data_IF_009781897344
#
_entry.id   IF_009781897344
#
_cell.length_a   1.000
_cell.length_b   1.000
_cell.length_c   1.000
_cell.angle_alpha   90.00
_cell.angle_beta   90.00
_cell.angle_gamma   90.00
#
_symmetry.space_group_name_H-M   'P 1'
#
loop_
_entity.id
_entity.type
_entity.pdbx_description
1 polymer ?
#
# COMPACT_ATOMS: atom_id res chain seq x y z
N UNK A 1 16.75 1.73 33.60
CA UNK A 1 16.57 1.80 31.82
C UNK A 1 17.98 1.76 31.56
N UNK A 2 18.54 0.47 30.63
CA UNK A 2 19.87 0.91 29.96
C UNK A 2 19.93 1.67 28.66
N UNK A 3 20.80 2.33 28.90
CA UNK A 3 21.16 3.60 27.64
C UNK A 3 20.68 2.73 26.42
N UNK A 4 21.36 1.58 25.87
CA UNK A 4 20.87 0.66 24.71
C UNK A 4 19.76 0.16 24.50
N UNK A 5 18.68 0.11 25.45
CA UNK A 5 17.45 0.10 25.42
C UNK A 5 16.98 1.20 25.12
N UNK A 6 17.04 2.14 25.62
CA UNK A 6 16.50 3.46 25.52
C UNK A 6 16.71 4.12 23.87
N UNK A 7 18.31 3.22 23.50
CA UNK A 7 18.85 4.25 22.21
C UNK A 7 17.13 3.23 21.39
N UNK A 8 17.64 1.21 21.69
CA UNK A 8 16.98 1.05 20.70
C UNK A 8 15.19 1.54 20.31
N UNK A 9 14.62 1.93 21.41
CA UNK A 9 13.51 2.25 21.51
C UNK A 9 13.19 3.82 20.46
N UNK A 10 14.21 4.24 20.62
CA UNK A 10 14.13 6.01 20.04
C UNK A 10 14.50 5.07 18.34
N UNK A 11 15.43 4.54 17.93
CA UNK A 11 15.48 4.01 16.62
C UNK A 11 14.45 3.16 16.39
N UNK A 12 13.65 2.18 16.66
CA UNK A 12 12.61 1.61 16.52
C UNK A 12 11.40 2.60 16.01
N UNK A 13 11.10 3.59 17.39
CA UNK A 13 9.98 4.35 16.72
C UNK A 13 10.05 5.38 16.02
N UNK A 14 11.35 5.85 15.78
CA UNK A 14 11.46 6.69 14.58
C UNK A 14 11.53 5.58 13.25
N UNK A 15 11.46 4.37 13.11
CA UNK A 15 11.38 4.11 11.96
C UNK A 15 9.69 3.76 11.83
N UNK A 16 9.26 3.23 12.59
CA UNK A 16 7.94 3.26 12.84
C UNK A 16 7.13 4.23 12.08
N UNK A 17 7.35 5.25 13.30
CA UNK A 17 6.91 6.53 12.67
C UNK A 17 6.70 7.56 11.62
N UNK A 18 8.83 7.10 11.01
CA UNK A 18 8.34 7.74 9.42
C UNK A 18 7.57 6.57 8.44
N UNK A 19 7.34 4.77 8.17
CA UNK A 19 6.67 4.22 7.92
C UNK A 19 5.03 5.19 7.66
N UNK A 20 4.37 5.11 9.42
CA UNK A 20 3.29 5.67 9.34
C UNK A 20 3.43 7.55 8.50
N UNK A 21 4.37 8.35 8.52
CA UNK A 21 3.96 9.29 8.01
C UNK A 21 4.17 9.19 5.91
N UNK A 22 4.79 8.35 5.54
CA UNK A 22 4.84 7.94 4.31
C UNK A 22 3.78 7.37 3.96
N UNK A 23 3.17 6.32 4.85
CA UNK A 23 1.34 6.34 4.51
C UNK A 23 0.26 7.37 4.50
N UNK A 24 0.46 8.50 5.25
CA UNK A 24 -0.14 9.46 5.91
C UNK A 24 -0.14 10.39 4.61
N UNK A 25 1.17 10.83 3.46
CA UNK A 25 1.62 11.26 2.73
C UNK A 25 0.72 11.01 1.39
N UNK A 26 0.71 9.34 1.42
CA UNK A 26 0.24 8.66 0.04
C UNK A 26 -0.84 9.13 0.38
N UNK A 27 -1.91 9.01 1.36
CA UNK A 27 -3.68 8.90 1.79
C UNK A 27 -4.15 10.77 1.41
N UNK A 28 -2.60 11.50 1.92
CA UNK A 28 -3.07 13.32 1.49
C UNK A 28 -2.78 13.50 0.27
N UNK A 29 -2.18 12.27 -0.65
CA UNK A 29 -1.87 12.96 -1.88
C UNK A 29 -3.11 12.36 -2.99
N UNK A 30 -3.73 11.37 -2.30
CA UNK A 30 -4.76 11.23 -3.28
C UNK A 30 -6.14 11.56 -3.03
N UNK A 31 -6.18 11.88 -1.40
CA UNK A 31 -7.04 13.15 -1.68
C UNK A 31 -7.19 14.12 -1.53
N UNK A 32 -5.71 14.47 -1.25
CA UNK A 32 -5.66 16.47 -2.08
C UNK A 32 -5.73 16.51 -3.42
N UNK A 33 -5.22 15.45 -3.97
CA UNK A 33 -4.95 16.23 -5.11
C UNK A 33 -6.58 15.03 -6.55
N UNK A 34 -6.90 14.03 -5.71
CA UNK A 34 -7.80 13.48 -6.52
C UNK A 34 -9.18 13.62 -5.96
N UNK A 35 -9.29 13.89 -4.86
CA UNK A 35 -10.69 13.64 -3.81
C UNK A 35 -10.98 11.90 -3.91
N UNK A 36 -10.48 10.89 -3.84
CA UNK A 36 -10.57 9.84 -4.05
C UNK A 36 -10.50 8.93 -2.69
N UNK A 37 -11.18 9.10 -1.94
CA UNK A 37 -11.09 7.86 -0.91
C UNK A 37 -10.94 6.69 -0.87
N UNK A 38 -9.54 6.25 -0.76
CA UNK A 38 -9.08 4.67 -1.10
C UNK A 38 -8.58 4.15 0.32
N UNK A 39 -9.37 2.76 0.88
CA UNK A 39 -9.34 2.81 1.88
C UNK A 39 -8.84 1.73 1.47
N UNK A 40 -8.16 0.95 0.51
CA UNK A 40 -7.35 -0.10 0.30
C UNK A 40 -5.94 -0.03 0.22
N UNK A 41 -5.77 1.64 0.69
CA UNK A 41 -4.11 2.02 0.79
C UNK A 41 -3.35 0.76 1.64
N UNK A 42 -3.57 0.43 2.77
CA UNK A 42 -2.79 -0.73 3.57
C UNK A 42 -3.02 -1.99 2.81
N UNK A 43 -3.56 -2.58 2.16
CA UNK A 43 -3.44 -3.72 1.32
C UNK A 43 -2.60 -3.72 0.12
N UNK A 44 -2.51 -2.61 -0.19
CA UNK A 44 -1.32 -2.01 -1.27
C UNK A 44 -0.24 -2.50 -0.70
N UNK A 45 0.09 -1.73 0.47
CA UNK A 45 1.07 -2.09 1.19
C UNK A 45 1.72 -3.26 1.97
N UNK A 46 0.43 -4.30 1.90
CA UNK A 46 1.01 -5.46 2.45
C UNK A 46 1.26 -6.43 1.37
N UNK A 47 0.87 -5.92 0.02
CA UNK A 47 0.87 -6.66 -1.29
C UNK A 47 2.41 -6.26 -1.48
N UNK A 48 2.90 -5.34 -1.19
CA UNK A 48 4.17 -4.22 -1.66
C UNK A 48 5.38 -5.32 -0.98
N UNK A 49 4.73 -5.43 0.49
CA UNK A 49 5.34 -6.35 1.50
C UNK A 49 5.42 -7.70 1.18
N UNK A 50 4.71 -8.48 1.16
CA UNK A 50 4.49 -9.85 -0.14
C UNK A 50 5.55 -10.08 -0.75
N UNK A 51 5.49 -9.24 -1.92
CA UNK A 51 6.10 -8.80 -3.68
C UNK A 51 7.63 -8.97 -2.77
N UNK A 52 7.97 -8.03 -1.99
CA UNK A 52 9.51 -8.31 -1.26
C UNK A 52 9.82 -9.18 -0.73
N UNK A 53 8.74 -10.01 0.16
CA UNK A 53 9.30 -11.15 0.88
C UNK A 53 9.81 -12.26 -0.36
N UNK A 54 9.14 -12.41 -1.39
CA UNK A 54 8.68 -13.58 -2.13
C UNK A 54 9.75 -13.21 -3.28
N UNK A 55 10.21 -12.11 -3.29
CA UNK A 55 11.65 -11.22 -4.44
C UNK A 55 12.84 -12.08 -3.62
N UNK A 56 12.92 -12.05 -2.20
CA UNK A 56 14.30 -11.75 -1.41
C UNK A 56 14.21 -13.81 -1.15
N UNK A 57 13.21 -14.72 -0.82
CA UNK A 57 13.25 -15.90 -0.89
C UNK A 57 13.59 -16.51 -1.83
N UNK A 58 12.90 -16.31 -3.23
CA UNK A 58 13.20 -16.84 -4.29
C UNK A 58 14.40 -16.46 -4.44
N UNK A 59 14.62 -15.41 -4.36
CA UNK A 59 16.09 -15.62 -5.53
C UNK A 59 17.12 -14.69 -4.54
N UNK A 60 17.26 -14.52 -3.52
CA UNK A 60 17.85 -14.38 -2.47
C UNK A 60 18.33 -12.39 -2.58
N UNK A 61 17.58 -11.53 -3.49
CA UNK A 61 17.76 -10.11 -3.60
C UNK A 61 18.06 -9.87 -2.58
N UNK A 62 18.25 -8.88 -2.01
CA UNK A 62 18.71 -7.46 -0.87
C UNK A 62 17.06 -7.41 -0.77
N UNK A 63 16.65 -6.93 0.23
CA UNK A 63 15.48 -6.48 0.43
C UNK A 63 15.35 -5.07 0.15
N UNK A 64 16.21 -4.44 0.19
CA UNK A 64 16.33 -3.01 -0.36
C UNK A 64 16.43 -2.54 -1.62
N UNK A 65 17.16 -3.70 -2.63
CA UNK A 65 17.00 -3.65 -3.73
C UNK A 65 15.69 -4.24 -4.42
N UNK A 66 14.87 -4.76 -3.73
CA UNK A 66 13.64 -5.10 -4.18
C UNK A 66 12.70 -3.85 -4.56
N UNK A 67 12.88 -2.69 -3.81
CA UNK A 67 12.18 -1.59 -3.90
C UNK A 67 12.23 -1.47 -5.56
N UNK A 68 13.32 -1.49 -6.30
CA UNK A 68 13.56 -0.97 -8.09
C UNK A 68 12.51 -1.82 -8.52
N UNK A 69 11.95 -3.14 -8.01
CA UNK A 69 10.72 -3.64 -9.05
C UNK A 69 9.93 -3.49 -8.07
N UNK A 70 9.28 -3.55 -7.00
CA UNK A 70 8.17 -3.21 -6.40
C UNK A 70 7.72 -2.21 -6.47
N UNK A 71 8.33 -0.92 -6.49
CA UNK A 71 8.14 0.78 -6.62
C UNK A 71 7.34 0.29 -8.33
N UNK A 72 7.98 0.25 -9.40
CA UNK A 72 7.59 0.43 -10.66
C UNK A 72 6.45 -0.54 -11.17
N UNK A 73 6.71 -1.35 -10.17
CA UNK A 73 4.95 -2.72 -10.09
C UNK A 73 4.06 -2.08 -9.35
N UNK A 74 4.29 -1.65 -8.24
CA UNK A 74 2.77 -1.02 -7.70
C UNK A 74 2.38 0.58 -8.23
N UNK A 75 3.24 1.58 -9.17
CA UNK A 75 3.45 2.56 -9.85
C UNK A 75 2.18 2.11 -11.28
N UNK A 76 2.98 0.98 -11.93
CA UNK A 76 2.13 0.69 -12.85
C UNK A 76 0.86 -0.26 -12.36
N UNK A 77 0.37 -0.46 -11.38
CA UNK A 77 -0.67 -1.19 -10.89
C UNK A 77 -1.34 0.20 -10.59
N UNK A 78 -1.00 1.02 -9.94
CA UNK A 78 -1.88 2.73 -9.69
C UNK A 78 -2.17 2.83 -10.99
N UNK A 79 -1.22 2.79 -11.81
CA UNK A 79 -1.54 4.01 -12.98
C UNK A 79 -2.82 2.58 -13.85
N UNK A 80 -3.45 1.41 -13.72
CA UNK A 80 -4.14 0.66 -14.22
C UNK A 80 -5.40 0.91 -13.50
N UNK A 81 -5.32 0.79 -12.27
CA UNK A 81 -6.31 1.33 -11.18
C UNK A 81 -6.65 2.38 -12.05
N UNK A 82 -6.26 3.67 -11.93
CA UNK A 82 -6.71 4.97 -12.30
C UNK A 82 -7.44 5.19 -13.45
N UNK A 83 -6.64 4.34 -14.75
CA UNK A 83 -7.40 4.51 -15.98
C UNK A 83 -8.71 3.28 -16.38
N UNK A 84 -8.65 2.37 -15.25
CA UNK A 84 -9.93 1.44 -15.72
C UNK A 84 -11.02 1.59 -14.73
N UNK A 85 -10.81 2.39 -13.49
CA UNK A 85 -11.43 2.16 -12.52
C UNK A 85 -11.85 3.57 -11.90
N UNK A 86 -10.68 4.76 -12.16
CA UNK A 86 -11.24 6.01 -10.95
C UNK A 86 -11.49 6.97 -12.62
N UNK A 87 -10.97 6.86 -13.85
CA UNK A 87 -11.03 7.89 -14.98
C UNK A 87 -12.23 7.50 -15.27
N UNK A 88 -12.86 6.07 -15.54
CA UNK A 88 -14.39 5.63 -16.02
C UNK A 88 -15.15 7.02 -15.13
N UNK A 89 -15.28 7.05 -14.01
CA UNK A 89 -16.21 7.70 -12.62
C UNK A 89 -15.83 9.09 -13.44
N UNK A 90 -14.64 9.58 -13.23
CA UNK A 90 -14.26 10.95 -13.73
C UNK A 90 -15.12 11.18 -15.12
N UNK A 91 -15.60 10.77 -15.90
CA UNK A 91 -15.89 10.82 -16.84
C UNK A 91 -17.81 10.78 -17.03
N UNK A 92 -17.67 10.06 -15.82
CA UNK A 92 -19.60 10.21 -15.78
C UNK A 92 -20.09 11.56 -15.36
N UNK A 93 -19.54 12.26 -15.15
CA UNK A 93 -19.28 13.79 -15.06
C UNK A 93 -20.31 14.09 -13.52
N UNK A 94 -20.28 13.31 -12.49
CA UNK A 94 -20.41 13.71 -11.56
C UNK A 94 -20.28 14.42 -10.36
N UNK A 95 -20.99 15.28 -9.33
CA UNK A 95 -20.57 16.03 -8.24
C UNK A 95 -19.72 15.20 -7.37
N UNK A 96 -18.26 16.26 -7.00
CA UNK A 96 -17.47 15.79 -6.90
C UNK A 96 -17.60 15.01 -5.16
N UNK A 97 -18.91 15.18 -4.69
CA UNK A 97 -18.96 14.89 -3.39
C UNK A 97 -19.63 12.90 -3.62
N UNK A 98 -20.63 12.87 -4.68
CA UNK A 98 -20.70 11.71 -5.30
C UNK A 98 -19.44 10.99 -5.85
N UNK A 99 -18.25 11.44 -6.35
CA UNK A 99 -17.30 10.74 -6.65
C UNK A 99 -16.56 10.15 -5.62
N UNK A 100 -16.68 11.20 -4.49
CA UNK A 100 -15.70 10.45 -3.03
C UNK A 100 -16.37 9.12 -3.11
N UNK A 101 -17.62 9.61 -2.81
CA UNK A 101 -18.80 8.26 -2.68
C UNK A 101 -18.77 7.18 -3.08
N UNK A 102 -18.37 7.09 -4.55
CA UNK A 102 -18.12 6.10 -5.08
C UNK A 102 -16.73 5.53 -4.47
N UNK A 103 -15.73 6.29 -5.30
CA UNK A 103 -14.21 6.08 -4.91
C UNK A 103 -14.45 5.08 -3.29
N UNK A 104 -14.87 5.57 -2.41
CA UNK A 104 -14.99 4.64 -1.24
C UNK A 104 -15.58 3.31 -1.59
N UNK A 105 -16.79 3.45 -2.01
CA UNK A 105 -17.53 2.41 -1.98
C UNK A 105 -16.47 0.84 -2.97
N UNK A 106 -16.23 1.49 -4.53
CA UNK A 106 -14.85 1.06 -4.92
C UNK A 106 -13.67 0.48 -4.12
N UNK A 107 -13.09 1.55 -3.41
CA UNK A 107 -11.72 0.68 -3.00
C UNK A 107 -11.68 -0.42 -1.76
N UNK A 108 -13.39 -0.27 -0.86
CA UNK A 108 -13.67 -1.56 0.12
C UNK A 108 -14.14 -2.48 -1.07
N UNK A 109 -14.35 -2.63 -2.34
CA UNK A 109 -14.44 -3.84 -3.27
C UNK A 109 -13.01 -4.47 -3.26
N UNK A 110 -11.97 -3.30 -3.89
CA UNK A 110 -10.98 -3.44 -3.97
C UNK A 110 -9.88 -3.84 -2.72
N UNK A 111 -10.20 -3.66 -1.65
CA UNK A 111 -9.17 -3.93 -0.14
C UNK A 111 -9.90 -5.36 -0.34
N UNK A 112 -11.41 -5.99 -0.45
CA UNK A 112 -11.49 -7.53 -0.23
C UNK A 112 -10.68 -8.41 -1.16
N UNK A 113 -10.91 -7.86 -2.42
CA UNK A 113 -9.96 -8.32 -3.58
C UNK A 113 -8.53 -8.84 -3.26
N UNK A 114 -7.67 -7.84 -2.50
CA UNK A 114 -6.06 -8.21 -2.64
C UNK A 114 -6.61 -8.82 -1.23
N UNK A 115 -7.16 -8.51 -0.35
CA UNK A 115 -6.99 -9.58 0.74
C UNK A 115 -7.03 -10.61 0.46
N UNK A 116 -8.19 -11.31 0.15
CA UNK A 116 -8.33 -12.80 -0.52
C UNK A 116 -7.57 -12.96 -1.51
N UNK A 117 -7.23 -12.42 -2.17
CA UNK A 117 -6.50 -12.65 -3.18
C UNK A 117 -4.23 -13.07 -2.52
N UNK A 118 -4.38 -12.24 -1.30
CA UNK A 118 -3.56 -12.48 -1.02
C UNK A 118 -3.29 -13.32 -0.33
N UNK A 119 -4.08 -13.53 0.50
CA UNK A 119 -5.04 -14.99 1.35
C UNK A 119 -4.60 -16.48 0.77
N UNK A 120 -4.88 -16.51 -0.96
CA UNK A 120 -5.04 -17.27 -1.64
C UNK A 120 -3.38 -17.71 -2.17
N UNK A 121 -2.75 -16.55 -2.34
CA UNK A 121 -1.16 -16.57 -2.95
C UNK A 121 -0.32 -17.08 -1.49
N UNK A 122 -0.65 -16.61 -0.80
CA UNK A 122 0.12 -16.00 0.46
C UNK A 122 0.20 -17.09 1.98
N UNK A 123 -1.03 -17.64 1.71
CA UNK A 123 -1.72 -17.96 2.92
C UNK A 123 -1.38 -17.36 4.34
N UNK A 124 -2.34 -17.40 5.28
CA UNK A 124 -2.23 -16.28 6.65
C UNK A 124 -1.23 -16.65 7.33
N UNK A 125 -0.17 -17.07 7.11
CA UNK A 125 1.14 -17.58 8.03
C UNK A 125 1.88 -16.04 7.82
N UNK A 126 2.03 -15.67 9.63
CA UNK A 126 3.05 -14.38 9.57
C UNK A 126 4.71 -14.97 8.89
N UNK A 127 5.21 -13.72 8.06
CA UNK A 127 6.36 -14.20 7.04
C UNK A 127 7.26 -13.20 7.17
N UNK A 128 8.80 -13.19 7.65
CA UNK A 128 9.39 -12.11 8.26
C UNK A 128 10.86 -12.37 7.39
N UNK A 129 11.68 -11.63 7.40
CA UNK A 129 13.25 -11.51 7.11
C UNK A 129 14.35 -12.70 8.15
N UNK A 130 14.33 -13.52 8.10
CA UNK A 130 15.65 -13.99 9.04
C UNK A 130 17.11 -13.70 8.40
#
# INVERSE_FOLDING_TARGET
>A
MSPSVVFDLLVGGLITGGLYALVALGLNLQYGLMRVLNVAHGEFLMVGGYLTYTLHTAWGVNPLLTVLVTGPAAFAAGLGLHRLLYARMLRAGESPEHFASQSLLLSFGLLFILQNGALLLWSADLRGYS
#
